data_IF_618738432563
#
_entry.id   IF_618738432563
#
_cell.length_a   1.000
_cell.length_b   1.000
_cell.length_c   1.000
_cell.angle_alpha   90.00
_cell.angle_beta   90.00
_cell.angle_gamma   90.00
#
_symmetry.space_group_name_H-M   'P 1'
#
loop_
_entity.id
_entity.type
_entity.pdbx_description
1 polymer ?
#
# COMPACT_ATOMS: atom_id res chain seq x y z
N UNK A 1 2.04 -20.07 19.35
CA UNK A 1 2.42 -20.36 17.84
C UNK A 1 1.82 -19.69 17.10
N UNK A 2 1.67 -18.57 16.19
CA UNK A 2 1.16 -18.41 15.19
C UNK A 2 1.37 -18.39 13.67
N UNK A 3 0.38 -18.50 12.60
CA UNK A 3 0.64 -19.01 11.36
C UNK A 3 1.92 -17.78 11.14
N UNK A 4 3.08 -18.19 10.80
CA UNK A 4 3.88 -17.57 10.15
C UNK A 4 4.78 -18.77 8.61
N UNK A 5 5.21 -17.80 7.26
CA UNK A 5 5.40 -17.70 6.50
C UNK A 5 7.16 -17.74 7.13
N UNK A 6 7.59 -19.16 6.92
CA UNK A 6 9.27 -18.86 6.93
C UNK A 6 9.68 -18.63 5.59
N UNK A 7 9.14 -18.36 4.35
CA UNK A 7 9.78 -17.84 3.54
C UNK A 7 9.94 -16.12 3.99
N UNK A 8 9.19 -15.37 4.73
CA UNK A 8 9.89 -13.84 5.36
C UNK A 8 10.91 -13.96 5.63
N UNK A 9 11.49 -14.41 7.05
CA UNK A 9 12.61 -15.01 7.34
C UNK A 9 13.87 -15.08 6.40
N UNK A 10 13.92 -15.90 5.17
CA UNK A 10 14.66 -16.55 4.66
C UNK A 10 14.81 -15.11 3.43
N UNK A 11 13.58 -14.26 2.67
CA UNK A 11 14.03 -13.49 2.06
C UNK A 11 14.55 -12.35 2.73
N UNK A 12 13.98 -11.94 3.96
CA UNK A 12 14.53 -10.53 4.70
C UNK A 12 16.15 -10.47 4.82
N UNK A 13 16.19 -11.57 5.19
CA UNK A 13 17.86 -11.74 5.39
C UNK A 13 18.49 -12.27 4.02
N UNK A 14 18.02 -12.56 2.58
CA UNK A 14 18.98 -12.57 1.85
C UNK A 14 19.48 -11.45 1.37
N UNK A 15 17.71 -10.48 1.09
CA UNK A 15 17.62 -9.34 0.72
C UNK A 15 18.81 -8.42 0.99
N UNK A 16 18.80 -7.89 2.24
CA UNK A 16 19.86 -7.68 3.52
C UNK A 16 21.10 -8.01 2.71
N UNK A 17 21.68 -8.79 2.77
CA UNK A 17 22.92 -9.55 2.48
C UNK A 17 23.52 -9.34 0.76
N UNK A 18 22.27 -9.15 0.03
CA UNK A 18 22.50 -8.74 -1.28
C UNK A 18 22.81 -7.52 -1.46
N UNK A 19 21.82 -6.61 -0.74
CA UNK A 19 22.31 -5.10 -0.71
C UNK A 19 23.35 -4.72 -0.05
N UNK A 20 24.09 -5.58 0.83
CA UNK A 20 25.15 -5.01 1.23
C UNK A 20 26.30 -5.74 -0.05
N UNK A 21 26.30 -6.90 -0.24
CA UNK A 21 27.64 -7.20 -1.83
C UNK A 21 27.37 -6.45 -2.58
N UNK A 22 25.96 -5.51 -3.49
CA UNK A 22 26.22 -5.05 -4.67
C UNK A 22 27.03 -3.35 -3.83
N UNK A 23 26.33 -3.05 -2.73
CA UNK A 23 27.27 -2.02 -2.18
C UNK A 23 28.57 -1.75 -1.95
N UNK A 24 29.00 -3.11 -1.59
CA UNK A 24 30.73 -3.31 -1.49
C UNK A 24 31.42 -2.99 -3.13
N UNK A 25 30.62 -3.78 -4.14
CA UNK A 25 30.96 -3.79 -5.17
C UNK A 25 30.97 -2.51 -6.61
N UNK A 26 30.27 -1.42 -5.70
CA UNK A 26 29.85 0.14 -5.82
C UNK A 26 28.81 -0.09 -7.34
N UNK A 27 27.64 -1.27 -7.52
CA UNK A 27 27.35 -1.42 -8.63
C UNK A 27 26.55 0.18 -9.16
N UNK A 28 26.91 0.46 -9.82
CA UNK A 28 26.28 2.04 -10.77
C UNK A 28 24.59 2.04 -10.97
N UNK A 29 24.50 1.26 -11.10
CA UNK A 29 22.97 0.81 -10.95
C UNK A 29 22.32 1.36 -10.00
N UNK A 30 22.81 0.86 -8.22
CA UNK A 30 22.33 1.10 -7.07
C UNK A 30 22.07 2.71 -6.98
N UNK A 31 20.88 3.31 -6.49
CA UNK A 31 20.58 4.62 -6.70
C UNK A 31 20.19 4.63 -5.56
N UNK A 32 19.71 3.44 -4.41
CA UNK A 32 19.56 3.78 -2.84
C UNK A 32 19.57 2.77 -2.22
N UNK A 33 20.01 2.47 -0.56
CA UNK A 33 20.19 1.30 -0.31
C UNK A 33 19.14 1.48 1.09
N UNK A 34 17.96 2.53 1.50
CA UNK A 34 17.19 3.03 2.91
C UNK A 34 16.00 1.42 2.66
N UNK A 35 16.13 1.45 3.71
CA UNK A 35 15.00 0.46 4.84
C UNK A 35 13.75 0.51 3.94
N UNK A 36 13.78 1.30 3.52
CA UNK A 36 12.60 1.65 2.42
C UNK A 36 12.30 0.82 1.08
N UNK A 37 13.46 1.04 0.47
CA UNK A 37 14.05 0.32 -0.64
C UNK A 37 14.57 -1.47 -0.04
N UNK A 38 14.88 -1.86 0.33
CA UNK A 38 14.85 -3.01 0.82
C UNK A 38 13.51 -3.80 1.46
N UNK A 39 12.87 -3.11 2.20
CA UNK A 39 11.36 -3.84 1.86
C UNK A 39 10.69 -3.98 0.93
N UNK A 40 10.13 -2.94 0.47
CA UNK A 40 9.89 -3.12 -0.99
C UNK A 40 10.41 -3.91 -2.19
N UNK A 41 12.07 -4.63 -2.02
CA UNK A 41 12.38 -5.52 -2.73
C UNK A 41 12.08 -7.01 -1.81
N UNK A 42 12.06 -6.92 -0.69
CA UNK A 42 11.58 -8.15 0.41
C UNK A 42 10.05 -8.41 -0.29
N UNK A 43 9.37 -7.78 -0.24
CA UNK A 43 7.68 -7.19 -0.66
C UNK A 43 7.81 -7.97 -2.13
N UNK A 44 8.61 -7.46 -3.39
CA UNK A 44 8.74 -8.12 -4.76
C UNK A 44 8.90 -9.49 -4.88
N UNK A 45 9.96 -9.45 -4.19
CA UNK A 45 10.09 -11.09 -4.01
C UNK A 45 9.33 -12.53 -3.19
N UNK A 46 8.66 -11.84 -2.22
CA UNK A 46 7.78 -12.90 -1.59
C UNK A 46 6.18 -12.80 -2.50
N UNK A 47 6.39 -11.96 -3.03
CA UNK A 47 4.74 -11.87 -3.90
C UNK A 47 4.89 -12.80 -5.11
N UNK A 48 6.20 -13.22 -5.41
CA UNK A 48 6.81 -14.27 -6.54
C UNK A 48 7.10 -15.57 -6.32
N UNK A 49 7.04 -16.12 -4.90
CA UNK A 49 7.44 -17.20 -4.47
C UNK A 49 6.20 -17.96 -3.90
N UNK A 50 6.25 -19.12 -3.53
CA UNK A 50 5.49 -19.84 -3.13
C UNK A 50 5.24 -19.63 -1.38
N UNK A 51 4.16 -19.51 -0.60
CA UNK A 51 4.42 -19.14 0.46
C UNK A 51 4.82 -20.74 1.55
N UNK A 52 4.98 -20.23 2.39
CA UNK A 52 5.14 -21.90 3.61
C UNK A 52 5.14 -21.02 4.50
N UNK A 53 3.56 -21.78 5.13
CA UNK A 53 3.55 -21.35 5.98
C UNK A 53 3.18 -22.45 7.39
N UNK A 54 3.23 -22.11 8.83
CA UNK A 54 3.82 -22.87 9.61
C UNK A 54 3.05 -22.66 10.83
N UNK A 55 2.74 -23.60 11.61
CA UNK A 55 2.11 -22.82 12.95
C UNK A 55 2.68 -24.15 14.22
N UNK A 56 4.08 -24.98 13.85
CA UNK A 56 4.59 -25.80 14.92
C UNK A 56 5.95 -26.32 14.53
N UNK A 57 6.71 -26.54 15.34
CA UNK A 57 8.23 -27.22 14.90
C UNK A 57 8.53 -27.83 14.05
N UNK A 58 7.45 -29.23 13.83
CA UNK A 58 7.34 -29.87 12.81
C UNK A 58 6.99 -29.27 11.07
N UNK A 59 6.43 -28.32 10.97
CA UNK A 59 6.53 -27.39 10.12
C UNK A 59 7.69 -27.11 9.50
N UNK A 60 8.43 -26.59 10.32
CA UNK A 60 9.97 -26.32 10.20
C UNK A 60 10.17 -27.18 9.66
N UNK A 61 10.70 -28.13 10.30
CA UNK A 61 10.86 -29.80 9.45
C UNK A 61 11.03 -30.09 8.40
N UNK A 62 9.37 -29.95 7.72
CA UNK A 62 9.23 -30.79 6.35
C UNK A 62 9.70 -29.41 5.34
N UNK A 63 9.75 -28.31 5.97
CA UNK A 63 10.50 -26.99 5.09
C UNK A 63 12.07 -26.73 4.85
N UNK A 64 12.57 -27.53 5.91
CA UNK A 64 13.87 -27.85 5.86
C UNK A 64 14.14 -27.88 4.48
N UNK A 65 13.97 -28.90 3.37
CA UNK A 65 14.54 -29.71 2.42
C UNK A 65 14.17 -28.30 1.24
N UNK A 66 12.93 -27.88 1.63
CA UNK A 66 13.19 -26.94 0.47
C UNK A 66 14.31 -25.16 0.38
N UNK A 67 13.95 -25.47 1.76
CA UNK A 67 15.09 -24.22 2.23
C UNK A 67 16.76 -24.50 2.04
N UNK A 68 16.66 -25.60 1.74
CA UNK A 68 18.61 -26.18 1.65
C UNK A 68 18.30 -26.57 -0.39
N UNK A 69 17.19 -26.18 -0.54
CA UNK A 69 17.72 -26.56 -2.07
C UNK A 69 18.42 -25.50 -3.22
N UNK A 70 19.22 -26.01 -3.27
CA UNK A 70 20.13 -24.61 -3.96
C UNK A 70 19.55 -23.94 -5.44
N UNK A 71 18.83 -24.66 -5.74
CA UNK A 71 18.21 -24.27 -7.59
C UNK A 71 17.28 -23.03 -6.51
N UNK A 72 16.38 -24.02 -5.70
CA UNK A 72 15.04 -22.80 -5.09
C UNK A 72 15.83 -21.45 -4.71
N UNK A 73 17.19 -21.70 -4.04
CA UNK A 73 18.30 -20.18 -3.48
C UNK A 73 18.43 -19.89 -4.52
N UNK A 74 18.82 -20.24 -5.73
CA UNK A 74 19.10 -19.59 -6.91
C UNK A 74 18.04 -18.78 -7.73
N UNK A 75 17.31 -19.42 -7.83
CA UNK A 75 15.50 -18.76 -8.32
C UNK A 75 15.49 -17.16 -7.32
N UNK A 76 15.68 -17.53 -5.73
CA UNK A 76 15.20 -16.58 -5.30
C UNK A 76 16.12 -15.24 -5.27
N UNK A 77 17.48 -15.50 -5.28
CA UNK A 77 18.69 -14.65 -5.44
C UNK A 77 18.33 -13.72 -6.86
N UNK A 78 18.09 -14.40 -8.07
CA UNK A 78 17.88 -14.28 -9.50
C UNK A 78 16.52 -12.48 -9.42
N UNK A 79 15.35 -13.27 -8.33
CA UNK A 79 14.32 -12.51 -7.95
C UNK A 79 14.37 -11.57 -7.18
N UNK A 80 15.81 -11.30 -6.23
CA UNK A 80 15.89 -10.44 -5.39
C UNK A 80 16.83 -9.50 -6.62
N UNK A 81 17.62 -9.82 -7.40
CA UNK A 81 18.56 -8.97 -8.05
C UNK A 81 18.04 -8.12 -8.71
N UNK A 82 16.59 -8.61 -9.82
CA UNK A 82 15.54 -8.24 -10.51
C UNK A 82 14.94 -6.87 -9.16
N UNK A 83 14.38 -7.63 -8.74
CA UNK A 83 13.57 -6.37 -7.13
C UNK A 83 14.59 -5.34 -7.41
N UNK A 84 15.46 -5.66 -6.51
CA UNK A 84 16.33 -4.37 -6.50
C UNK A 84 16.89 -3.65 -7.91
N UNK A 85 17.38 -3.86 -8.76
CA UNK A 85 16.76 -3.29 -10.12
C UNK A 85 15.64 -2.37 -10.55
N UNK A 86 14.08 -2.84 -10.20
CA UNK A 86 13.14 -2.35 -10.11
C UNK A 86 12.77 -1.37 -9.20
N UNK A 87 13.20 -1.58 -7.77
CA UNK A 87 13.29 -0.61 -6.91
C UNK A 87 13.95 0.79 -7.38
N UNK A 88 15.56 0.12 -7.38
CA UNK A 88 16.13 0.98 -7.83
C UNK A 88 15.86 1.71 -9.12
N UNK A 89 15.01 1.70 -10.13
CA UNK A 89 14.80 2.32 -11.10
C UNK A 89 13.59 2.96 -10.96
N UNK A 90 12.67 2.81 -10.12
CA UNK A 90 11.41 3.36 -9.73
C UNK A 90 11.29 3.72 -8.31
N UNK A 91 12.05 4.81 -7.56
CA UNK A 91 11.80 4.94 -6.56
C UNK A 91 10.43 5.93 -6.22
N UNK A 92 9.91 5.33 -5.34
CA UNK A 92 8.53 5.80 -4.76
C UNK A 92 8.53 7.07 -3.98
N UNK A 93 7.46 7.69 -4.19
CA UNK A 93 7.70 9.06 -3.51
C UNK A 93 8.13 9.16 -1.79
N UNK A 94 7.66 8.12 -1.24
CA UNK A 94 8.29 7.26 0.32
C UNK A 94 9.34 7.19 0.64
N UNK A 95 9.94 6.62 -0.47
CA UNK A 95 11.58 6.59 -0.02
C UNK A 95 12.82 7.51 0.42
N UNK A 96 12.43 8.96 0.53
CA UNK A 96 12.84 10.13 0.77
C UNK A 96 12.56 9.98 2.69
N UNK A 97 11.49 9.40 3.06
CA UNK A 97 11.01 9.46 4.64
C UNK A 97 12.19 8.61 5.71
N UNK A 98 12.23 9.40 6.82
CA UNK A 98 12.44 8.35 8.00
C UNK A 98 11.54 7.13 7.48
N UNK A 99 11.95 5.98 7.92
CA UNK A 99 11.35 4.53 8.72
C UNK A 99 10.55 4.81 8.99
N UNK A 100 10.49 5.43 10.85
CA UNK A 100 9.83 6.05 11.49
C UNK A 100 8.47 6.26 11.19
N UNK A 101 8.01 7.36 9.93
CA UNK A 101 7.47 7.68 9.43
C UNK A 101 6.35 7.31 8.62
N UNK A 102 6.98 5.97 8.38
CA UNK A 102 6.03 4.87 7.48
C UNK A 102 5.97 3.50 8.45
N UNK A 103 5.69 4.06 9.73
CA UNK A 103 5.15 2.60 10.74
C UNK A 103 3.99 3.09 11.45
N UNK A 104 3.21 2.12 11.44
CA UNK A 104 2.16 2.82 12.40
C UNK A 104 2.42 2.07 13.82
N UNK A 105 2.21 3.71 14.59
CA UNK A 105 1.76 3.33 15.67
C UNK A 105 0.64 3.44 16.25
N UNK A 106 0.30 1.81 16.83
CA UNK A 106 -0.52 1.86 17.29
C UNK A 106 -0.64 2.39 19.19
N UNK A 107 -1.77 2.61 19.72
CA UNK A 107 -1.98 3.28 20.91
C UNK A 107 -3.35 2.29 21.60
N UNK A 108 -3.29 1.92 22.61
CA UNK A 108 -3.92 1.31 23.57
C UNK A 108 -4.93 2.05 23.87
N UNK A 109 -5.46 3.24 23.00
CA UNK A 109 -6.30 4.41 23.50
C UNK A 109 -7.93 3.89 22.65
N UNK A 110 -9.22 4.38 23.12
CA UNK A 110 -10.29 3.78 22.28
C UNK A 110 -10.25 4.82 21.31
N UNK A 111 -10.23 4.42 19.96
CA UNK A 111 -10.33 4.75 18.66
C UNK A 111 -11.18 4.31 17.44
N UNK A 112 -11.54 5.16 17.12
CA UNK A 112 -11.99 5.19 15.74
C UNK A 112 -11.18 4.97 14.46
N UNK A 113 -10.99 3.66 14.27
CA UNK A 113 -10.26 2.71 13.44
C UNK A 113 -11.72 2.99 11.43
N UNK A 114 -10.69 3.41 11.04
CA UNK A 114 -11.64 3.33 9.61
C UNK A 114 -10.97 2.34 8.82
N UNK A 115 -11.87 1.81 7.74
CA UNK A 115 -11.59 0.34 6.38
C UNK A 115 -10.50 1.62 5.92
N UNK A 116 -9.76 0.79 4.82
CA UNK A 116 -9.17 1.14 3.27
C UNK A 116 -10.14 1.43 2.51
N UNK A 117 -9.76 2.81 2.01
CA UNK A 117 -11.05 3.37 0.82
C UNK A 117 -9.99 3.12 -0.56
N UNK A 118 -11.11 1.94 -1.37
CA UNK A 118 -10.47 2.17 -2.77
C UNK A 118 -11.17 2.41 -3.67
N UNK A 119 -10.88 3.25 -4.66
CA UNK A 119 -11.53 3.09 -5.93
C UNK A 119 -10.87 3.10 -7.06
N UNK A 120 -11.64 3.60 -8.44
CA UNK A 120 -11.02 3.48 -10.18
C UNK A 120 -11.80 4.79 -10.36
N UNK A 121 -10.29 5.04 -11.30
CA UNK A 121 -11.02 6.41 -12.22
C UNK A 121 -10.53 5.65 -13.56
N UNK A 122 -11.58 6.36 -14.67
CA UNK A 122 -12.17 5.94 -15.85
C UNK A 122 -12.40 6.92 -16.20
N UNK A 123 -11.64 6.62 -18.55
CA UNK A 123 -12.91 7.46 -19.10
C UNK A 123 -14.19 7.42 -19.28
N UNK A 124 -15.02 8.70 -19.70
CA UNK A 124 -16.04 8.15 -19.39
C UNK A 124 -16.72 7.95 -21.20
N UNK A 125 -15.76 8.40 -21.98
CA UNK A 125 -15.97 7.74 -23.29
C UNK A 125 -15.19 5.76 -24.01
N UNK A 126 -14.01 5.57 -22.90
CA UNK A 126 -13.15 5.00 -23.41
C UNK A 126 -13.47 3.58 -22.41
N UNK A 127 -13.93 3.92 -21.17
CA UNK A 127 -13.78 3.26 -19.89
C UNK A 127 -12.29 2.90 -19.69
N UNK A 128 -11.34 3.44 -20.23
CA UNK A 128 -9.75 3.09 -20.04
C UNK A 128 -9.48 4.06 -18.84
N UNK A 129 -8.65 3.39 -17.67
CA UNK A 129 -8.43 4.27 -16.41
C UNK A 129 -7.52 5.05 -17.06
N UNK A 130 -7.48 6.55 -16.50
CA UNK A 130 -6.75 7.59 -16.08
C UNK A 130 -5.58 7.63 -15.40
N UNK A 131 -4.57 7.84 -16.06
CA UNK A 131 -3.35 8.13 -15.07
C UNK A 131 -3.04 9.59 -15.50
N UNK A 132 -2.56 9.80 -14.25
CA UNK A 132 -2.45 10.94 -14.01
C UNK A 132 -3.14 12.08 -12.99
N UNK A 133 -4.45 10.99 -12.95
CA UNK A 133 -5.57 11.88 -12.00
C UNK A 133 -5.34 11.70 -10.74
N UNK A 134 -5.65 13.03 -9.82
CA UNK A 134 -5.11 13.23 -8.56
C UNK A 134 -6.48 13.18 -7.60
N UNK A 135 -6.07 12.56 -6.82
CA UNK A 135 -7.56 12.32 -5.19
C UNK A 135 -7.10 12.68 -4.45
N UNK A 136 -7.95 13.33 -3.65
CA UNK A 136 -8.01 14.02 -2.51
C UNK A 136 -9.21 14.04 -1.84
N UNK A 137 -8.19 13.10 -0.58
CA UNK A 137 -9.58 13.01 0.24
C UNK A 137 -9.66 13.75 1.68
N UNK A 138 -10.55 14.20 2.09
CA UNK A 138 -11.19 15.28 2.79
C UNK A 138 -12.35 14.42 4.25
N UNK A 139 -12.08 14.91 4.74
CA UNK A 139 -12.83 15.34 6.07
C UNK A 139 -13.01 16.65 6.92
N UNK A 140 -14.40 16.82 7.05
CA UNK A 140 -14.66 18.30 7.53
C UNK A 140 -13.98 19.20 6.83
N UNK A 141 -14.12 19.22 5.36
CA UNK A 141 -13.03 20.17 5.05
C UNK A 141 -11.82 20.06 4.86
N UNK A 142 -11.12 19.25 5.96
CA UNK A 142 -9.57 19.02 5.45
C UNK A 142 -8.91 18.31 5.15
N UNK A 143 -7.74 18.03 4.87
CA UNK A 143 -7.43 16.96 3.71
C UNK A 143 -6.99 15.71 4.88
N UNK A 144 -7.17 14.88 5.05
CA UNK A 144 -7.55 13.88 5.74
C UNK A 144 -5.48 13.34 6.23
N UNK A 145 -5.34 12.85 7.52
CA UNK A 145 -4.09 12.24 8.02
C UNK A 145 -4.02 11.18 7.78
N UNK A 146 -2.90 10.76 6.61
CA UNK A 146 -3.17 9.38 6.36
C UNK A 146 -2.33 8.58 7.75
N UNK A 147 -2.53 7.12 7.98
CA UNK A 147 -1.69 6.23 8.98
C UNK A 147 -0.56 6.26 8.77
N UNK A 148 0.24 6.20 7.53
CA UNK A 148 1.88 6.61 7.91
C UNK A 148 1.87 7.36 6.25
N UNK A 149 3.54 7.36 6.15
CA UNK A 149 3.72 8.24 4.67
C UNK A 149 3.51 7.47 3.51
N UNK A 150 3.78 6.05 3.70
CA UNK A 150 3.09 5.05 2.61
C UNK A 150 1.85 5.30 1.76
N UNK A 151 1.12 6.18 2.66
CA UNK A 151 -0.52 6.18 2.01
C UNK A 151 -0.20 7.52 1.92
N UNK A 152 -0.56 8.29 0.43
CA UNK A 152 -0.18 9.62 0.33
C UNK A 152 -1.66 10.05 -0.43
N UNK A 153 -1.94 11.62 0.56
CA UNK A 153 -2.83 11.99 0.32
C UNK A 153 -2.66 13.63 0.15
N UNK A 154 -2.61 14.46 -0.84
CA UNK A 154 -3.74 13.68 -2.33
C UNK A 154 -2.29 12.58 -3.12
N UNK A 155 -3.39 11.75 -3.69
CA UNK A 155 -2.89 10.58 -4.71
C UNK A 155 -3.19 10.71 -5.42
N UNK A 156 -1.64 10.87 -6.38
CA UNK A 156 -1.92 10.55 -8.17
C UNK A 156 -1.64 9.41 -8.59
N UNK A 157 -2.38 8.68 -9.47
CA UNK A 157 -2.92 7.67 -10.36
C UNK A 157 -1.75 7.57 -11.24
N UNK A 158 -1.04 6.52 -11.68
CA UNK A 158 0.16 6.08 -11.96
C UNK A 158 -0.31 4.66 -13.46
N UNK A 159 0.27 4.62 -14.23
CA UNK A 159 0.19 3.63 -15.30
C UNK A 159 0.39 2.17 -14.28
N UNK A 160 0.75 2.19 -13.23
CA UNK A 160 1.37 0.65 -12.89
C UNK A 160 0.08 0.32 -12.05
N UNK A 161 -0.65 1.49 -11.47
CA UNK A 161 -1.98 1.19 -10.80
C UNK A 161 -3.44 1.25 -11.59
N UNK A 162 -3.20 1.49 -12.81
CA UNK A 162 -4.13 1.14 -14.13
C UNK A 162 -5.60 2.26 -13.22
N UNK A 163 -5.21 3.67 -12.47
CA UNK A 163 -6.16 4.57 -12.71
C UNK A 163 -6.68 3.87 -11.04
N UNK A 164 -6.42 3.20 -10.04
CA UNK A 164 -6.96 2.18 -8.98
C UNK A 164 -5.87 3.00 -8.16
N UNK A 165 -6.52 3.90 -7.23
CA UNK A 165 -6.29 4.69 -5.99
C UNK A 165 -6.56 3.99 -4.51
N UNK A 166 -5.75 4.11 -3.05
CA UNK A 166 -6.07 3.97 -2.26
C UNK A 166 -5.74 4.60 -0.96
N UNK A 167 -6.73 4.70 -0.03
CA UNK A 167 -6.25 5.69 1.09
C UNK A 167 -6.54 4.95 2.27
N UNK A 168 -6.16 5.12 3.54
CA UNK A 168 -5.88 4.60 4.69
C UNK A 168 -6.12 5.64 5.79
N UNK A 169 -6.62 6.27 6.60
CA UNK A 169 -7.24 7.04 6.87
C UNK A 169 -6.61 6.71 8.75
N UNK A 170 -5.91 7.71 9.51
CA UNK A 170 -5.01 7.90 10.54
C UNK A 170 -6.42 7.64 11.83
N UNK A 171 -6.54 6.46 12.82
CA UNK A 171 -7.67 6.95 13.31
C UNK A 171 -7.78 7.88 13.95
N UNK A 172 -8.84 7.78 14.74
CA UNK A 172 -9.71 9.22 15.75
C UNK A 172 -9.54 8.77 17.23
N UNK A 173 -9.20 9.30 18.23
CA UNK A 173 -9.48 9.05 19.34
C UNK A 173 -11.20 9.19 19.72
N UNK A 174 -11.86 7.99 20.83
CA UNK A 174 -12.82 8.25 20.80
C UNK A 174 -12.62 7.97 22.69
N UNK A 175 -13.74 8.47 23.01
CA UNK A 175 -13.79 8.61 24.71
C UNK A 175 -14.20 7.06 25.28
N UNK A 176 -14.57 6.34 24.75
CA UNK A 176 -14.91 4.91 25.05
C UNK A 176 -15.03 3.84 24.07
N UNK A 177 -14.52 2.36 24.32
CA UNK A 177 -14.76 1.91 23.00
C UNK A 177 -16.62 1.17 22.63
N UNK A 178 -17.27 0.77 21.56
CA UNK A 178 -18.27 0.61 21.09
C UNK A 178 -19.09 2.21 21.39
N UNK A 179 -18.68 3.18 20.74
CA UNK A 179 -19.10 4.54 20.29
C UNK A 179 -19.66 4.26 18.69
N UNK A 180 -21.04 4.53 18.34
CA UNK A 180 -20.99 4.84 17.50
C UNK A 180 -21.33 6.28 16.70
N UNK A 181 -20.24 6.54 15.50
CA UNK A 181 -19.98 7.96 14.84
C UNK A 181 -20.29 7.65 13.56
N UNK A 182 -20.84 8.66 12.78
CA UNK A 182 -20.60 8.69 11.32
C UNK A 182 -19.84 10.13 11.11
N UNK A 183 -18.51 9.73 10.13
CA UNK A 183 -17.53 10.25 9.56
C UNK A 183 -18.07 10.63 8.09
N UNK A 184 -18.02 11.62 7.73
CA UNK A 184 -18.41 12.05 6.08
C UNK A 184 -17.05 12.83 5.59
N UNK A 185 -16.81 11.67 4.50
CA UNK A 185 -16.02 12.01 3.70
C UNK A 185 -16.24 12.64 2.44
N UNK A 186 -15.57 13.22 2.09
CA UNK A 186 -14.99 13.88 0.31
C UNK A 186 -13.82 13.80 -0.32
N UNK A 187 -14.69 13.08 -1.71
CA UNK A 187 -13.26 12.67 -2.29
C UNK A 187 -13.27 13.62 -3.31
N UNK A 188 -12.16 14.42 -3.54
CA UNK A 188 -12.06 15.48 -4.94
C UNK A 188 -11.36 14.77 -5.65
N UNK A 189 -11.60 14.46 -7.17
CA UNK A 189 -11.30 14.10 -7.83
C UNK A 189 -10.88 15.20 -9.29
N UNK A 190 -9.42 14.72 -9.68
CA UNK A 190 -9.60 16.00 -10.91
C UNK A 190 -8.20 15.22 -11.73
N UNK A 191 -8.14 15.57 -13.45
CA UNK A 191 -6.98 14.77 -14.16
C UNK A 191 -7.10 15.66 -15.37
N UNK A 192 -6.07 15.95 -15.60
CA UNK A 192 -5.24 17.16 -16.83
C UNK A 192 -6.83 16.86 -17.97
N UNK A 193 -7.08 17.67 -18.48
CA UNK A 193 -7.95 17.66 -19.58
C UNK A 193 -9.51 17.42 -19.26
N UNK A 194 -10.18 16.44 -18.45
CA UNK A 194 -11.17 16.34 -17.71
C UNK A 194 -11.89 17.35 -16.73
N UNK A 195 -13.24 17.42 -16.96
CA UNK A 195 -14.04 17.62 -15.92
C UNK A 195 -14.51 16.79 -14.68
N UNK A 196 -13.67 17.52 -13.17
CA UNK A 196 -13.70 17.19 -12.13
C UNK A 196 -14.68 16.69 -11.27
N UNK A 197 -14.44 15.56 -10.42
CA UNK A 197 -16.15 15.27 -9.81
C UNK A 197 -15.48 15.41 -8.14
N UNK A 198 -16.66 15.93 -7.23
CA UNK A 198 -16.41 15.54 -6.03
C UNK A 198 -18.11 14.82 -5.51
N UNK A 199 -17.44 13.49 -4.87
CA UNK A 199 -17.81 12.79 -4.29
C UNK A 199 -17.67 12.50 -2.73
N UNK A 200 -19.08 12.19 -2.06
CA UNK A 200 -19.29 12.72 -0.39
C UNK A 200 -19.88 11.24 -0.20
N UNK A 201 -19.15 10.62 0.67
CA UNK A 201 -20.36 9.88 1.48
C UNK A 201 -19.87 9.79 3.31
N UNK A 202 -20.83 9.17 3.45
CA UNK A 202 -21.28 9.00 5.22
C UNK A 202 -20.40 7.43 5.53
N UNK A 203 -19.47 7.01 6.06
CA UNK A 203 -19.32 6.16 6.89
C UNK A 203 -19.59 6.24 8.65
N UNK A 204 -20.31 4.69 8.92
CA UNK A 204 -20.48 4.67 9.81
C UNK A 204 -19.45 3.75 10.61
N UNK A 205 -18.57 4.33 11.77
CA UNK A 205 -17.84 3.31 12.36
C UNK A 205 -17.95 3.22 13.93
N UNK A 206 -17.67 2.15 14.56
CA UNK A 206 -17.70 1.98 15.81
C UNK A 206 -16.69 1.85 16.15
N UNK A 207 -16.24 2.85 17.45
CA UNK A 207 -14.77 2.49 18.46
C UNK A 207 -14.09 1.23 18.79
N UNK A 208 -13.23 0.82 18.78
CA UNK A 208 -12.39 -0.33 19.68
C UNK A 208 -11.96 0.01 20.28
N UNK A 209 -11.16 -0.54 20.89
CA UNK A 209 -10.35 -0.48 22.28
C UNK A 209 -8.99 0.18 21.97
N UNK A 210 -8.73 0.20 20.95
CA UNK A 210 -7.48 -0.02 20.31
C UNK A 210 -7.38 0.51 18.78
N UNK A 211 -6.39 1.47 18.72
CA UNK A 211 -5.82 1.54 16.92
C UNK A 211 -5.53 0.50 16.68
N UNK A 212 -5.60 0.11 15.31
CA UNK A 212 -5.25 -0.55 14.65
C UNK A 212 -3.34 -0.67 14.30
N UNK A 213 -3.07 -1.35 13.94
CA UNK A 213 -1.29 -1.69 13.49
C UNK A 213 -1.07 -1.62 12.14
N UNK A 214 -1.72 -2.89 11.74
CA UNK A 214 -1.89 -3.82 10.55
C UNK A 214 -3.17 -3.66 9.85
N UNK A 215 -2.81 -3.87 8.43
CA UNK A 215 -3.36 -3.89 7.44
C UNK A 215 -4.95 -4.80 7.22
N UNK A 216 -5.91 -4.68 7.77
CA UNK A 216 -6.90 -5.82 7.96
C UNK A 216 -7.56 -5.67 6.15
N UNK A 217 -7.29 -7.06 5.34
CA UNK A 217 -7.69 -7.04 4.51
C UNK A 217 -9.61 -7.48 4.08
N UNK A 218 -9.77 -7.61 5.36
CA UNK A 218 -11.47 -8.02 5.35
C UNK A 218 -12.33 -6.35 5.95
N UNK A 219 -10.98 -5.26 6.02
CA UNK A 219 -12.34 -3.69 6.47
C UNK A 219 -11.74 -2.73 5.74
N UNK A 220 -12.07 -2.96 4.32
CA UNK A 220 -11.92 -2.34 3.16
C UNK A 220 -13.44 -1.64 3.05
N UNK A 221 -13.27 -0.36 2.47
CA UNK A 221 -14.65 0.08 1.68
C UNK A 221 -14.09 0.08 0.11
N UNK A 222 -14.88 -0.28 -0.62
CA UNK A 222 -14.47 -0.56 -2.17
C UNK A 222 -15.76 0.95 -2.64
N UNK A 223 -15.34 1.74 -3.01
CA UNK A 223 -15.82 3.15 -3.27
C UNK A 223 -16.45 2.86 -5.25
N UNK A 224 -17.39 3.59 -5.75
CA UNK A 224 -17.83 2.90 -6.87
C UNK A 224 -17.08 3.65 -7.89
N UNK A 225 -16.39 3.16 -9.17
CA UNK A 225 -16.00 3.82 -10.40
C UNK A 225 -15.82 5.16 -10.61
N UNK A 226 -15.25 6.25 -10.52
CA UNK A 226 -15.02 7.47 -10.75
C UNK A 226 -15.14 8.10 -12.75
N UNK A 227 -16.10 7.94 -13.04
CA UNK A 227 -16.10 8.32 -14.76
C UNK A 227 -15.94 9.53 -15.01
N UNK A 228 -14.87 9.84 -15.24
CA UNK A 228 -14.81 11.54 -15.84
C UNK A 228 -14.42 11.69 -17.18
N UNK A 229 -15.05 12.79 -17.90
CA UNK A 229 -15.39 13.43 -19.12
C UNK A 229 -14.53 14.38 -19.53
N UNK A 230 -13.80 14.61 -20.66
CA UNK A 230 -12.52 15.46 -21.04
C UNK A 230 -13.85 16.60 -21.06
N UNK A 231 -12.92 17.69 -20.83
CA UNK A 231 -13.59 19.15 -20.83
C UNK A 231 -13.79 19.80 -22.14
N UNK A 232 -15.23 19.98 -22.49
CA UNK A 232 -15.45 20.67 -23.76
C UNK A 232 -16.77 19.23 -24.63
N UNK A 233 -16.35 18.41 -24.17
CA UNK A 233 -17.78 17.35 -24.38
C UNK A 233 -18.93 17.77 -24.17
N UNK A 234 -20.07 18.57 -24.70
CA UNK A 234 -20.99 19.28 -24.16
C UNK A 234 -21.92 17.52 -23.98
N UNK A 235 -22.46 17.36 -23.27
CA UNK A 235 -23.48 16.29 -22.89
C UNK A 235 -24.43 17.01 -23.83
N UNK A 236 -24.85 15.78 -25.13
CA UNK A 236 -25.79 15.89 -25.70
C UNK A 236 -27.75 15.70 -24.73
N UNK A 237 -27.33 15.34 -23.44
CA UNK A 237 -28.08 15.13 -22.81
C UNK A 237 -28.34 15.92 -21.65
N UNK A 238 -27.77 17.60 -21.43
CA UNK A 238 -28.09 18.70 -20.79
C UNK A 238 -28.14 19.71 -21.92
#
# INVERSE_FOLDING_TARGET
MNVHNLMEDLVIQNVNDMYEQVKEVKASWLSCDCENCRLDTVSYVLNRIPPKYIVSGRGVTHATETLNNKQFMADVNALILEGMRTVSSTKRPFHSNDRKDCEVIADNTPSFNFPTFTGTILDGSTFEPITDASVTMKMDGQTVEMIDKTWMNPYTTCRSTRGTFSFWAKAIPAEAEGQNKRFAFTFEISAPGYTGTIYNIEVPVISEGSSRKEIDSTYFLKLKDFILFKEGIENPME
#
